data_IF_215622234892
#
_entry.id   IF_215622234892
#
_cell.length_a   1.000
_cell.length_b   1.000
_cell.length_c   1.000
_cell.angle_alpha   90.00
_cell.angle_beta   90.00
_cell.angle_gamma   90.00
#
_symmetry.space_group_name_H-M   'P 1'
#
loop_
_entity.id
_entity.type
_entity.pdbx_description
1 polymer ?
#
# COMPACT_ATOMS: atom_id res chain seq x y z
N UNK A 1 -11.10 60.86 8.34
CA UNK A 1 -9.87 61.29 7.47
C UNK A 1 -9.37 60.04 6.65
N UNK A 2 -9.80 59.70 5.24
CA UNK A 2 -8.95 58.20 4.69
C UNK A 2 -7.66 57.82 5.33
N UNK A 3 -7.54 56.49 5.47
CA UNK A 3 -6.48 56.29 6.16
C UNK A 3 -5.40 56.51 4.72
N UNK A 4 -4.39 57.15 5.07
CA UNK A 4 -3.52 57.77 4.10
C UNK A 4 -2.62 56.25 3.57
N UNK A 5 -2.83 55.24 4.54
CA UNK A 5 -1.63 54.04 4.07
C UNK A 5 -2.60 52.60 3.08
N UNK A 6 -3.73 52.98 3.22
CA UNK A 6 -4.36 52.15 2.46
C UNK A 6 -4.28 52.21 0.62
N UNK A 7 -3.33 53.07 0.03
CA UNK A 7 -2.73 53.63 -1.15
C UNK A 7 -1.68 52.95 -1.13
N UNK A 8 -1.18 52.59 -0.04
CA UNK A 8 0.18 51.73 -0.14
C UNK A 8 -0.17 49.85 0.49
N UNK A 9 -1.65 49.82 0.34
CA UNK A 9 -1.88 48.22 0.36
C UNK A 9 -2.43 47.56 -0.52
N UNK A 10 -2.25 48.40 -1.86
CA UNK A 10 -2.75 47.62 -3.02
C UNK A 10 -1.59 47.05 -3.47
N UNK A 11 -1.95 45.55 -3.09
CA UNK A 11 -0.92 44.39 -3.30
C UNK A 11 -0.81 44.56 -5.04
N UNK A 12 0.78 44.42 -5.29
CA UNK A 12 0.59 44.55 -6.48
C UNK A 12 0.04 43.17 -7.29
N UNK A 13 -0.33 43.34 -8.60
CA UNK A 13 -1.29 42.56 -9.33
C UNK A 13 0.04 41.05 -9.45
N UNK A 14 -0.42 39.79 -9.16
CA UNK A 14 -0.10 39.15 -9.01
C UNK A 14 0.32 38.31 -10.76
N UNK A 15 1.18 38.89 -11.28
CA UNK A 15 2.24 38.23 -12.22
C UNK A 15 2.28 36.27 -12.09
N UNK A 16 1.93 35.69 -13.06
CA UNK A 16 2.48 34.23 -12.51
C UNK A 16 3.31 34.34 -13.63
N UNK A 17 4.58 33.02 -13.42
CA UNK A 17 5.62 33.24 -14.04
C UNK A 17 5.66 32.15 -15.73
N UNK A 18 4.63 32.22 -16.48
CA UNK A 18 4.36 31.52 -17.79
C UNK A 18 4.80 30.53 -18.01
N UNK A 19 6.28 31.25 -18.63
CA UNK A 19 6.95 30.45 -19.21
C UNK A 19 8.39 29.78 -18.54
N UNK A 20 8.12 29.39 -16.86
CA UNK A 20 8.89 28.74 -15.95
C UNK A 20 8.45 27.45 -15.86
N UNK A 21 9.30 26.49 -15.88
CA UNK A 21 9.09 25.07 -15.51
C UNK A 21 7.42 25.01 -14.21
N UNK A 22 6.84 24.35 -14.55
CA UNK A 22 5.87 24.12 -13.68
C UNK A 22 5.71 22.85 -13.57
N UNK A 23 5.70 22.41 -12.02
CA UNK A 23 5.17 21.33 -11.60
C UNK A 23 3.88 20.72 -11.41
N UNK A 24 3.65 20.18 -12.30
CA UNK A 24 1.57 19.80 -12.13
C UNK A 24 1.81 18.12 -11.70
N UNK A 25 0.91 18.12 -9.95
CA UNK A 25 0.79 17.07 -8.97
C UNK A 25 -0.20 16.32 -9.34
N UNK A 26 -0.60 15.55 -9.77
CA UNK A 26 -1.90 14.59 -10.22
C UNK A 26 -1.55 13.45 -9.31
N UNK A 27 -3.06 13.28 -8.52
CA UNK A 27 -3.03 11.66 -7.46
C UNK A 27 -4.55 11.14 -8.13
N UNK A 28 -4.27 9.62 -8.55
CA UNK A 28 -5.69 8.66 -8.65
C UNK A 28 -6.60 8.59 -7.61
N UNK A 29 -8.14 9.11 -7.36
CA UNK A 29 -9.03 8.68 -6.56
C UNK A 29 -9.29 7.22 -6.63
N UNK A 30 -9.61 6.47 -5.84
CA UNK A 30 -10.06 5.15 -5.38
C UNK A 30 -11.46 4.85 -5.90
N UNK A 31 -12.27 6.52 -5.99
CA UNK A 31 -13.64 6.27 -6.38
C UNK A 31 -13.95 6.27 -8.10
N UNK A 32 -13.06 6.33 -8.79
CA UNK A 32 -13.18 6.30 -10.33
C UNK A 32 -12.79 5.73 -10.91
N UNK A 33 -11.76 4.33 -10.06
CA UNK A 33 -11.15 3.11 -10.64
C UNK A 33 -12.29 2.21 -11.07
N UNK A 34 -13.69 2.04 -10.64
CA UNK A 34 -14.96 1.37 -10.99
C UNK A 34 -15.97 1.64 -12.29
N UNK A 35 -15.23 3.16 -12.90
CA UNK A 35 -15.78 3.27 -13.79
C UNK A 35 -15.78 2.94 -15.51
N UNK A 36 -14.51 3.50 -15.66
CA UNK A 36 -13.42 3.56 -16.89
C UNK A 36 -12.37 2.71 -16.86
N UNK A 37 -11.97 2.03 -17.74
CA UNK A 37 -10.64 1.27 -18.28
C UNK A 37 -10.07 2.06 -18.94
N UNK A 38 -8.75 2.34 -18.36
CA UNK A 38 -7.27 2.91 -18.89
C UNK A 38 -7.52 4.93 -19.46
N UNK A 39 -8.65 5.10 -20.01
CA UNK A 39 -8.97 6.33 -20.50
C UNK A 39 -9.23 7.85 -19.55
N UNK A 40 -9.05 6.55 -18.09
CA UNK A 40 -9.50 7.70 -17.00
C UNK A 40 -8.18 8.59 -16.33
N UNK A 41 -7.13 7.96 -16.79
CA UNK A 41 -5.50 8.71 -16.34
C UNK A 41 -5.35 9.69 -16.74
N UNK A 42 -5.37 9.50 -18.20
CA UNK A 42 -4.83 10.59 -19.22
C UNK A 42 -5.89 11.67 -18.94
N UNK A 43 -7.00 11.38 -19.02
CA UNK A 43 -8.01 12.37 -19.28
C UNK A 43 -7.79 13.73 -17.99
N UNK A 44 -7.76 12.83 -16.96
CA UNK A 44 -7.89 14.18 -15.58
C UNK A 44 -6.36 14.53 -15.82
N UNK A 45 -5.28 14.18 -16.43
CA UNK A 45 -4.13 15.11 -16.46
C UNK A 45 -4.11 16.24 -17.81
N UNK A 46 -4.83 15.53 -18.81
CA UNK A 46 -4.88 16.08 -19.74
C UNK A 46 -6.07 17.52 -19.59
N UNK A 47 -6.85 17.51 -18.47
CA UNK A 47 -8.01 18.39 -18.83
C UNK A 47 -7.18 19.26 -17.90
N UNK A 48 -6.49 18.54 -16.75
CA UNK A 48 -5.71 20.11 -15.71
C UNK A 48 -4.22 20.79 -16.68
N UNK A 49 -3.69 19.93 -17.42
CA UNK A 49 -3.49 20.77 -18.31
C UNK A 49 -3.85 21.68 -19.60
N UNK A 50 -5.01 21.50 -19.61
CA UNK A 50 -5.89 22.24 -20.73
C UNK A 50 -5.99 23.36 -19.59
N UNK A 51 -6.57 23.41 -18.06
CA UNK A 51 -6.66 24.35 -17.55
C UNK A 51 -5.46 25.36 -17.63
N UNK A 52 -4.46 25.16 -17.50
CA UNK A 52 -2.64 25.50 -17.30
C UNK A 52 -3.23 26.46 -18.30
N UNK A 53 -3.19 25.37 -19.57
CA UNK A 53 -2.30 26.34 -20.77
C UNK A 53 -3.78 27.43 -21.86
N UNK A 54 -5.27 27.48 -21.20
CA UNK A 54 -6.30 27.84 -21.79
C UNK A 54 -6.37 28.73 -20.68
N UNK A 55 -6.60 28.35 -19.64
CA UNK A 55 -7.27 29.62 -18.56
C UNK A 55 -5.42 30.56 -18.01
N UNK A 56 -4.93 29.97 -17.86
CA UNK A 56 -3.26 30.49 -17.18
C UNK A 56 -2.24 30.63 -18.48
N UNK A 57 -2.61 30.49 -19.26
CA UNK A 57 -1.63 30.91 -20.51
C UNK A 57 0.01 30.12 -20.30
N UNK A 58 -0.17 29.04 -19.58
CA UNK A 58 0.86 28.72 -19.30
C UNK A 58 1.54 28.03 -20.77
N UNK A 59 2.80 27.89 -21.09
CA UNK A 59 3.38 27.19 -22.15
C UNK A 59 3.48 25.50 -21.47
N UNK A 60 3.10 24.81 -22.82
CA UNK A 60 2.86 23.51 -22.64
C UNK A 60 4.09 22.68 -22.44
N UNK A 61 4.74 23.23 -22.92
CA UNK A 61 6.63 22.41 -22.99
C UNK A 61 6.82 22.86 -21.79
N UNK A 62 6.67 23.61 -20.73
CA UNK A 62 7.19 23.98 -19.58
C UNK A 62 6.51 23.51 -18.61
N UNK A 63 5.72 22.36 -18.64
CA UNK A 63 4.74 21.15 -17.73
C UNK A 63 5.23 20.04 -17.52
N UNK A 64 6.03 19.56 -16.03
CA UNK A 64 6.50 18.62 -16.22
C UNK A 64 4.97 18.01 -14.75
N UNK A 65 5.14 16.74 -15.01
CA UNK A 65 4.25 15.83 -14.74
C UNK A 65 4.94 14.97 -13.32
N UNK A 66 4.26 15.32 -12.00
CA UNK A 66 3.98 14.54 -11.12
C UNK A 66 3.51 13.72 -10.30
N UNK A 67 3.30 12.51 -10.83
CA UNK A 67 2.02 11.17 -10.61
C UNK A 67 2.22 10.37 -10.15
N UNK A 68 1.31 9.67 -8.98
CA UNK A 68 1.56 8.75 -8.36
C UNK A 68 0.29 7.65 -8.77
N UNK A 69 -0.02 5.95 -8.73
CA UNK A 69 -0.38 5.09 -8.59
C UNK A 69 -0.90 4.50 -7.46
N UNK A 70 -2.27 3.93 -7.53
CA UNK A 70 -2.52 4.08 -6.03
C UNK A 70 -2.48 1.94 -5.96
N UNK A 71 -1.64 1.47 -7.10
CA UNK A 71 -1.54 0.07 -7.24
C UNK A 71 -0.30 -0.42 -5.94
N UNK A 72 0.22 0.15 -5.81
CA UNK A 72 1.64 -0.38 -5.11
C UNK A 72 1.76 -0.55 -3.46
N UNK A 73 0.74 0.48 -2.95
CA UNK A 73 0.55 1.03 -1.66
C UNK A 73 -0.25 1.15 -0.49
N UNK A 74 -1.07 -0.42 -0.42
CA UNK A 74 -2.15 -0.67 0.35
C UNK A 74 -0.93 -0.64 1.46
N UNK A 75 0.36 -1.31 1.69
CA UNK A 75 1.20 -1.72 2.94
C UNK A 75 2.57 -0.79 3.09
N UNK A 76 2.53 -0.45 1.86
CA UNK A 76 3.66 1.34 2.15
C UNK A 76 3.50 2.52 3.30
N UNK A 77 4.05 2.44 4.86
CA UNK A 77 3.91 2.89 5.57
C UNK A 77 3.99 4.56 5.40
N UNK A 78 3.95 5.28 6.11
CA UNK A 78 3.89 6.95 6.32
C UNK A 78 5.36 6.71 5.94
N UNK A 79 6.13 7.42 4.61
CA UNK A 79 7.21 7.29 3.93
C UNK A 79 7.66 7.95 3.25
N UNK A 80 7.28 7.10 2.37
CA UNK A 80 7.66 7.38 0.57
C UNK A 80 6.69 7.32 -0.42
N UNK A 81 6.45 8.83 -0.70
CA UNK A 81 5.40 9.01 -2.12
C UNK A 81 6.44 9.40 -3.10
N UNK A 82 6.58 8.22 -3.94
CA UNK A 82 7.67 8.80 -4.79
C UNK A 82 7.78 9.93 -5.79
N UNK A 83 6.54 10.27 -6.33
CA UNK A 83 5.92 11.36 -7.02
C UNK A 83 5.78 12.57 -6.32
N UNK A 84 5.86 12.89 -5.03
CA UNK A 84 5.82 14.33 -4.21
C UNK A 84 7.29 14.31 -3.85
N UNK A 85 8.27 13.36 -3.80
CA UNK A 85 9.43 13.03 -3.20
C UNK A 85 9.89 14.05 -4.19
N UNK A 86 9.86 13.34 -5.67
CA UNK A 86 10.38 13.67 -6.65
C UNK A 86 10.04 15.44 -7.12
N UNK A 87 9.11 15.93 -6.69
CA UNK A 87 8.33 16.89 -6.99
C UNK A 87 9.17 18.00 -5.59
N UNK A 88 9.69 17.45 -4.62
CA UNK A 88 10.22 18.07 -3.63
C UNK A 88 11.63 18.35 -3.94
N UNK A 89 12.13 17.38 -4.43
CA UNK A 89 13.80 17.12 -4.96
C UNK A 89 14.03 18.54 -6.31
N UNK A 90 13.27 18.90 -7.25
CA UNK A 90 13.02 19.55 -8.27
C UNK A 90 12.35 20.75 -7.70
N UNK A 91 11.89 21.11 -6.66
CA UNK A 91 11.53 22.19 -5.82
C UNK A 91 12.92 23.10 -5.00
N UNK A 92 13.77 22.05 -4.36
CA UNK A 92 14.85 22.27 -3.42
C UNK A 92 15.94 22.46 -4.51
N UNK A 93 15.85 21.80 -5.85
CA UNK A 93 16.73 21.97 -6.91
C UNK A 93 16.70 23.15 -7.60
N UNK A 94 15.86 23.77 -7.04
CA UNK A 94 15.23 25.50 -8.03
C UNK A 94 14.98 25.35 -9.54
N UNK A 95 14.80 23.84 -10.13
CA UNK A 95 14.04 23.27 -11.46
C UNK A 95 12.42 24.07 -11.42
N UNK A 96 11.55 23.67 -10.80
CA UNK A 96 10.33 23.70 -10.63
C UNK A 96 10.11 25.54 -9.92
N UNK A 97 9.52 26.74 -10.91
CA UNK A 97 9.36 27.80 -9.78
C UNK A 97 8.08 27.60 -9.28
N UNK A 98 6.52 27.28 -9.78
CA UNK A 98 5.35 27.36 -9.70
C UNK A 98 5.00 25.55 -9.87
N UNK A 99 3.92 25.42 -8.80
CA UNK A 99 3.66 24.58 -9.12
C UNK A 99 1.72 24.10 -8.95
N UNK A 100 1.03 23.33 -10.11
CA UNK A 100 -0.07 23.09 -10.07
C UNK A 100 -0.88 21.43 -9.55
N UNK A 101 -1.39 21.98 -8.30
CA UNK A 101 -2.56 20.79 -7.62
C UNK A 101 -4.16 21.27 -7.98
N UNK A 102 -4.82 20.42 -8.91
CA UNK A 102 -6.33 20.59 -8.43
C UNK A 102 -6.57 20.77 -6.81
N UNK A 103 -5.99 20.31 -6.08
CA UNK A 103 -6.70 20.19 -4.89
C UNK A 103 -5.72 19.72 -3.67
N UNK A 104 -5.84 20.49 -2.60
CA UNK A 104 -4.37 20.69 -1.58
C UNK A 104 -4.77 18.44 -1.27
N UNK A 105 -5.74 18.34 -0.75
CA UNK A 105 -5.95 16.90 0.14
C UNK A 105 -5.61 15.69 -0.90
N UNK A 106 -4.69 15.74 -2.08
CA UNK A 106 -3.69 14.77 -3.02
C UNK A 106 -2.51 15.17 -2.18
N UNK A 107 -2.27 16.09 -2.05
CA UNK A 107 -0.53 16.32 -1.80
C UNK A 107 0.25 15.21 -0.69
N UNK A 108 -0.42 15.49 0.74
CA UNK A 108 -0.28 14.72 2.11
C UNK A 108 -1.79 14.13 2.56
N UNK A 109 -1.47 12.77 2.90
CA UNK A 109 -2.27 12.35 3.85
C UNK A 109 -2.01 12.06 5.61
N UNK A 110 -1.35 13.00 5.63
CA UNK A 110 -0.84 13.21 7.32
C UNK A 110 -0.96 13.70 8.38
N UNK A 111 -1.37 12.58 9.56
CA UNK A 111 -2.33 13.23 10.54
C UNK A 111 -1.97 14.35 11.41
N UNK A 112 -0.10 14.17 11.51
CA UNK A 112 0.55 15.06 12.10
C UNK A 112 1.32 16.38 11.08
N UNK A 113 0.89 15.97 10.30
CA UNK A 113 0.98 17.37 9.28
C UNK A 113 3.01 17.47 9.14
N UNK A 114 3.82 16.37 9.74
CA UNK A 114 5.22 16.45 9.15
C UNK A 114 5.62 17.12 7.58
N UNK A 115 4.80 16.31 6.98
CA UNK A 115 5.55 16.30 5.55
C UNK A 115 4.53 17.51 4.84
N UNK A 116 3.53 18.21 5.47
CA UNK A 116 3.18 19.75 5.21
C UNK A 116 3.88 20.50 5.49
N UNK A 117 4.27 20.63 6.86
CA UNK A 117 4.99 21.25 7.13
C UNK A 117 6.57 21.23 6.30
N UNK A 118 7.04 20.04 6.29
CA UNK A 118 8.29 19.79 5.65
C UNK A 118 8.17 20.25 4.27
N UNK A 119 6.96 20.58 3.27
CA UNK A 119 6.85 20.40 2.28
C UNK A 119 6.60 22.41 2.06
N UNK A 120 5.70 22.82 2.65
CA UNK A 120 6.07 24.28 3.00
C UNK A 120 6.90 25.12 3.27
N UNK A 121 7.11 24.51 4.22
CA UNK A 121 9.34 24.96 4.16
C UNK A 121 9.89 25.36 2.63
N UNK A 122 9.93 24.10 2.33
CA UNK A 122 10.58 24.41 0.86
C UNK A 122 10.46 25.02 0.14
N UNK A 123 8.86 25.12 -0.01
CA UNK A 123 7.94 26.30 -1.03
C UNK A 123 8.23 27.70 -0.31
N UNK A 124 8.38 27.73 1.32
CA UNK A 124 8.89 29.17 1.29
C UNK A 124 10.03 29.78 1.10
N UNK A 125 10.90 28.74 1.24
CA UNK A 125 12.56 29.23 0.71
C UNK A 125 13.11 29.10 -0.75
N UNK A 126 12.42 29.05 -1.17
CA UNK A 126 12.57 28.55 -2.89
C UNK A 126 11.13 29.83 -3.46
N UNK A 127 10.41 30.59 -2.78
CA UNK A 127 9.34 31.58 -3.23
C UNK A 127 8.52 30.69 -4.27
N UNK A 128 7.93 29.30 -3.94
CA UNK A 128 6.88 28.94 -4.98
C UNK A 128 5.43 29.15 -4.88
N UNK A 129 5.01 28.89 -6.21
CA UNK A 129 3.68 29.34 -6.25
C UNK A 129 2.72 28.25 -6.29
N UNK A 130 2.02 27.92 -5.60
CA UNK A 130 1.29 27.00 -5.49
C UNK A 130 -0.25 27.29 -6.20
N UNK A 131 -0.82 27.07 -7.51
CA UNK A 131 -2.00 27.11 -7.64
C UNK A 131 -2.88 26.12 -7.62
N UNK A 132 -4.22 26.39 -7.13
CA UNK A 132 -5.06 24.88 -7.18
C UNK A 132 -6.40 25.63 -7.86
N UNK A 133 -7.03 23.96 -7.36
CA UNK A 133 -8.88 25.10 -8.36
C UNK A 133 -9.18 25.82 -7.97
N UNK A 134 -9.31 26.24 -6.52
CA UNK A 134 -10.21 27.44 -5.91
C UNK A 134 -9.14 28.38 -5.24
N UNK A 135 -7.76 28.54 -4.99
CA UNK A 135 -6.83 29.25 -4.32
C UNK A 135 -5.66 29.35 -5.14
N UNK A 136 -4.50 30.67 -5.12
CA UNK A 136 -3.33 30.77 -5.52
C UNK A 136 -2.29 31.19 -4.30
N UNK A 137 -1.57 30.23 -3.57
CA UNK A 137 -0.96 30.47 -2.39
C UNK A 137 0.38 30.85 -3.30
N UNK A 138 1.28 32.54 -2.30
CA UNK A 138 2.26 32.68 -2.84
C UNK A 138 2.84 32.39 -1.03
N UNK A 139 3.29 30.98 -1.24
CA UNK A 139 3.92 30.44 0.14
C UNK A 139 4.35 31.53 1.16
N UNK A 140 5.52 32.31 0.33
CA UNK A 140 6.46 33.16 1.38
C UNK A 140 5.79 34.61 1.85
N UNK A 141 4.36 34.69 1.57
CA UNK A 141 3.56 35.99 1.99
C UNK A 141 3.00 35.07 3.02
N UNK A 142 3.05 35.60 4.68
CA UNK A 142 2.71 34.80 6.20
C UNK A 142 0.98 34.63 5.61
N UNK A 143 0.18 35.06 5.33
CA UNK A 143 -1.30 35.24 4.94
C UNK A 143 -1.73 33.94 4.49
N UNK A 144 -0.91 33.98 3.14
CA UNK A 144 -1.04 32.95 2.26
C UNK A 144 -0.33 31.61 2.91
N UNK A 145 0.95 31.05 3.35
CA UNK A 145 0.98 29.85 4.30
C UNK A 145 0.43 29.52 5.19
N UNK A 146 0.08 30.43 5.85
CA UNK A 146 -1.36 30.08 6.97
C UNK A 146 -2.07 29.08 6.52
N UNK A 147 -2.53 30.31 5.49
CA UNK A 147 -3.80 29.61 5.07
C UNK A 147 -3.62 27.79 4.44
N UNK A 148 -2.81 28.01 3.45
CA UNK A 148 -2.17 26.47 3.10
C UNK A 148 -1.72 25.55 3.75
N UNK A 149 -1.77 25.72 5.24
CA UNK A 149 -1.75 24.86 6.47
C UNK A 149 -3.15 24.73 6.74
N UNK A 150 -3.58 25.68 6.99
CA UNK A 150 -4.97 25.46 7.23
C UNK A 150 -5.68 24.65 6.36
N UNK A 151 -6.11 24.92 5.13
CA UNK A 151 -6.69 24.14 3.82
C UNK A 151 -5.98 22.68 3.88
N UNK A 152 -4.72 22.40 3.95
CA UNK A 152 -4.43 20.98 4.41
C UNK A 152 -5.23 20.39 5.68
N UNK A 153 -5.13 21.05 6.85
CA UNK A 153 -5.79 20.40 7.75
C UNK A 153 -7.08 20.31 7.62
N UNK A 154 -7.83 21.14 6.75
CA UNK A 154 -9.16 20.76 6.43
C UNK A 154 -9.59 19.73 5.51
N UNK A 155 -8.86 19.67 4.55
CA UNK A 155 -9.01 18.89 3.69
C UNK A 155 -8.57 17.23 4.49
N UNK A 156 -7.43 17.09 5.46
CA UNK A 156 -7.19 15.86 6.43
C UNK A 156 -8.36 16.05 7.36
N UNK A 157 -9.17 16.63 8.27
CA UNK A 157 -10.28 16.95 9.34
C UNK A 157 -11.69 15.93 8.09
N UNK A 158 -11.90 16.85 6.97
CA UNK A 158 -12.75 16.33 5.96
C UNK A 158 -12.52 14.42 5.60
N UNK A 159 -11.44 14.36 5.20
CA UNK A 159 -11.11 13.15 4.75
C UNK A 159 -11.47 12.18 6.56
N UNK A 160 -10.31 12.05 7.36
CA UNK A 160 -11.05 11.18 8.18
C UNK A 160 -12.01 11.62 8.82
N UNK A 161 -12.98 12.02 8.64
CA UNK A 161 -14.84 11.74 9.08
C UNK A 161 -15.32 11.48 7.75
N UNK A 162 -14.71 11.36 6.86
CA UNK A 162 -15.65 10.21 6.02
C UNK A 162 -15.09 9.02 5.95
N UNK A 163 -13.47 8.48 5.80
CA UNK A 163 -12.98 7.31 6.42
C UNK A 163 -13.21 6.46 7.63
N UNK A 164 -12.40 7.23 8.44
CA UNK A 164 -12.27 6.96 10.19
C UNK A 164 -13.70 6.77 11.08
N UNK A 165 -13.97 7.71 10.46
CA UNK A 165 -15.49 8.07 11.41
C UNK A 165 -16.68 7.82 11.13
N UNK A 166 -17.23 7.76 9.66
CA UNK A 166 -18.51 7.37 9.17
C UNK A 166 -17.92 6.08 8.11
N UNK A 167 -16.98 5.85 7.39
CA UNK A 167 -16.91 4.73 6.92
C UNK A 167 -16.49 3.41 7.63
N UNK A 168 -15.30 3.25 8.53
CA UNK A 168 -15.30 2.51 9.14
C UNK A 168 -16.15 1.47 10.19
N UNK A 169 -16.91 2.51 11.09
CA UNK A 169 -17.84 2.35 11.81
C UNK A 169 -18.98 1.36 11.32
N UNK A 170 -19.19 1.61 10.31
CA UNK A 170 -19.99 1.38 9.11
C UNK A 170 -19.77 -0.08 8.82
N UNK A 171 -18.49 -0.39 8.42
CA UNK A 171 -17.77 -1.57 7.51
C UNK A 171 -17.97 -2.17 9.14
N UNK A 172 -17.47 -1.58 10.09
CA UNK A 172 -17.39 -2.70 11.17
C UNK A 172 -18.52 -3.55 12.02
N UNK A 173 -19.37 -2.50 11.70
CA UNK A 173 -21.07 -2.86 12.25
C UNK A 173 -21.56 -3.90 10.96
N UNK A 174 -21.27 -4.02 9.53
CA UNK A 174 -21.92 -4.75 8.86
C UNK A 174 -20.98 -6.06 9.13
N UNK A 175 -19.83 -5.96 9.05
CA UNK A 175 -19.11 -7.06 9.40
C UNK A 175 -19.75 -8.27 10.80
N UNK A 176 -20.19 -7.08 12.23
CA UNK A 176 -20.71 -8.03 13.15
C UNK A 176 -22.07 -8.24 12.69
N UNK A 177 -22.95 -7.82 11.84
CA UNK A 177 -23.91 -8.67 11.39
C UNK A 177 -23.66 -9.59 10.48
N UNK A 178 -22.42 -10.11 10.09
CA UNK A 178 -22.05 -11.46 9.26
C UNK A 178 -22.18 -10.61 8.03
N UNK A 179 -22.20 -9.53 7.59
CA UNK A 179 -22.04 -8.81 6.32
C UNK A 179 -20.66 -8.63 5.61
N UNK A 180 -20.42 -8.69 4.53
CA UNK A 180 -19.57 -8.20 3.57
C UNK A 180 -18.81 -6.85 4.38
N UNK A 181 -17.59 -6.29 4.62
CA UNK A 181 -17.36 -5.29 5.28
C UNK A 181 -16.07 -4.56 4.11
N UNK A 182 -16.43 -5.01 3.15
CA UNK A 182 -15.26 -4.23 1.75
C UNK A 182 -13.68 -4.84 2.22
N UNK A 183 -13.70 -5.65 2.87
CA UNK A 183 -12.48 -6.87 2.83
C UNK A 183 -12.07 -7.59 1.42
N UNK A 184 -10.84 -7.81 1.87
CA UNK A 184 -10.18 -8.79 0.28
C UNK A 184 -11.49 -9.97 0.13
N UNK A 185 -11.24 -10.46 -1.17
CA UNK A 185 -12.73 -10.89 -1.17
C UNK A 185 -12.13 -12.64 -1.13
N UNK A 186 -12.41 -13.64 -0.48
CA UNK A 186 -11.63 -14.76 -0.54
C UNK A 186 -12.04 -15.75 -1.63
N UNK A 187 -11.12 -16.60 -2.35
CA UNK A 187 -11.26 -17.20 -3.71
C UNK A 187 -12.66 -17.88 -3.62
N UNK A 188 -13.30 -18.46 -4.67
CA UNK A 188 -14.51 -19.21 -4.38
C UNK A 188 -15.86 -18.47 -3.58
N UNK A 189 -15.76 -17.25 -3.59
CA UNK A 189 -16.66 -16.25 -3.32
C UNK A 189 -16.65 -15.22 -4.12
N UNK A 190 -18.09 -14.79 -3.84
CA UNK A 190 -18.45 -13.52 -4.42
C UNK A 190 -19.38 -12.70 -3.74
N UNK A 191 -19.80 -11.57 -3.95
CA UNK A 191 -20.61 -10.47 -3.00
C UNK A 191 -22.06 -10.16 -3.69
N UNK A 192 -23.10 -11.04 -2.92
CA UNK A 192 -24.33 -10.12 -3.42
C UNK A 192 -24.65 -8.48 -3.18
N UNK A 193 -25.23 -7.99 -3.90
CA UNK A 193 -24.84 -6.28 -4.66
C UNK A 193 -26.30 -6.30 -4.81
N UNK A 194 -27.38 -7.20 -4.66
CA UNK A 194 -29.03 -6.99 -4.91
C UNK A 194 -29.36 -6.15 -3.50
N UNK A 195 -29.55 -4.90 -3.33
CA UNK A 195 -30.32 -4.66 -2.44
C UNK A 195 -31.69 -5.18 -1.81
N UNK A 196 -32.63 -5.71 -2.68
CA UNK A 196 -33.83 -6.84 -2.78
C UNK A 196 -33.50 -8.21 -2.09
N UNK A 197 -32.32 -8.89 -2.36
CA UNK A 197 -32.12 -10.31 -2.14
C UNK A 197 -31.88 -10.46 -0.96
N UNK A 198 -32.35 -11.22 -0.17
CA UNK A 198 -32.47 -11.76 1.43
C UNK A 198 -30.70 -11.93 1.57
N UNK A 199 -30.07 -11.92 1.00
CA UNK A 199 -28.43 -12.65 0.73
C UNK A 199 -27.44 -11.09 0.67
N UNK A 200 -28.19 -9.74 0.53
CA UNK A 200 -28.04 -8.71 0.44
C UNK A 200 -26.51 -8.23 1.37
N UNK A 201 -25.40 -8.43 0.95
CA UNK A 201 -23.89 -8.00 1.14
C UNK A 201 -23.45 -9.40 1.85
N UNK A 202 -24.17 -10.67 1.52
CA UNK A 202 -23.49 -11.46 2.14
C UNK A 202 -22.55 -12.25 0.71
N UNK A 203 -21.75 -13.18 1.05
CA UNK A 203 -21.03 -13.94 0.44
C UNK A 203 -21.57 -14.93 -0.53
N UNK A 204 -21.67 -15.53 -2.06
CA UNK A 204 -22.43 -16.21 -2.65
C UNK A 204 -21.36 -16.89 -2.89
N UNK A 205 -21.47 -18.69 -3.14
CA UNK A 205 -20.49 -19.37 -3.74
C UNK A 205 -20.71 -18.92 -5.64
N UNK A 206 -19.27 -19.03 -6.20
CA UNK A 206 -18.92 -18.76 -7.57
C UNK A 206 -18.64 -20.53 -7.45
N UNK A 207 -20.13 -21.15 -8.66
CA UNK A 207 -19.55 -22.42 -8.62
C UNK A 207 -18.31 -23.47 -9.00
N UNK A 208 -17.70 -22.55 -10.45
CA UNK A 208 -16.31 -23.37 -10.62
C UNK A 208 -15.36 -23.04 -10.08
N UNK A 209 -15.32 -21.73 -9.03
CA UNK A 209 -14.16 -21.54 -8.37
C UNK A 209 -14.51 -22.51 -6.34
N UNK A 210 -15.68 -22.36 -6.50
CA UNK A 210 -15.85 -23.06 -5.38
C UNK A 210 -16.07 -24.49 -5.23
N UNK A 211 -16.25 -25.12 -6.88
CA UNK A 211 -15.29 -26.72 -6.80
C UNK A 211 -14.00 -27.02 -6.54
N UNK A 212 -13.35 -26.08 -7.06
CA UNK A 212 -11.77 -26.28 -7.64
C UNK A 212 -10.83 -26.18 -5.60
N UNK A 213 -11.72 -25.20 -5.25
CA UNK A 213 -11.47 -24.72 -3.65
C UNK A 213 -12.17 -26.03 -2.75
N UNK A 214 -13.17 -26.78 -3.01
CA UNK A 214 -13.32 -27.96 -2.33
C UNK A 214 -12.66 -29.15 -2.82
N UNK A 215 -12.38 -29.24 -3.83
CA UNK A 215 -12.26 -30.33 -4.48
C UNK A 215 -10.60 -30.54 -5.06
N UNK A 216 -10.01 -29.48 -5.11
CA UNK A 216 -8.13 -29.50 -5.90
C UNK A 216 -7.57 -28.95 -4.50
N UNK A 217 -8.71 -28.50 -3.64
CA UNK A 217 -7.83 -27.60 -2.42
C UNK A 217 -7.85 -28.63 -1.13
N UNK A 218 -9.01 -28.99 -0.62
CA UNK A 218 -9.42 -28.97 0.57
C UNK A 218 -9.15 -30.87 0.56
N UNK A 219 -9.90 -31.24 -0.39
CA UNK A 219 -10.12 -32.79 -0.60
C UNK A 219 -8.65 -33.33 -0.81
N UNK A 220 -8.03 -32.45 -1.97
CA UNK A 220 -6.95 -33.08 -1.87
C UNK A 220 -5.87 -32.94 -1.05
N UNK A 221 -5.99 -32.01 -0.32
CA UNK A 221 -4.78 -32.01 1.30
C UNK A 221 -4.74 -33.38 2.25
N UNK A 222 -6.34 -33.93 2.24
CA UNK A 222 -6.47 -34.98 2.93
C UNK A 222 -5.93 -36.22 1.96
N UNK A 223 -6.11 -35.94 0.66
CA UNK A 223 -5.20 -37.32 0.09
C UNK A 223 -3.85 -37.17 0.55
N UNK A 224 -3.45 -35.73 0.39
CA UNK A 224 -1.94 -35.96 0.67
C UNK A 224 -1.61 -36.37 2.08
N UNK A 225 -2.48 -36.35 3.34
CA UNK A 225 -2.23 -36.76 4.65
C UNK A 225 -2.00 -35.42 5.23
N UNK A 226 -2.52 -33.99 4.74
CA UNK A 226 -2.24 -33.14 5.55
C UNK A 226 -0.79 -32.54 4.96
N UNK A 227 -0.01 -32.98 3.86
CA UNK A 227 1.31 -32.06 3.41
C UNK A 227 1.01 -30.95 2.26
N UNK A 228 0.79 -29.79 3.11
CA UNK A 228 0.66 -28.51 2.42
C UNK A 228 1.54 -28.07 1.11
N UNK A 229 3.25 -28.90 1.73
CA UNK A 229 3.89 -28.58 0.71
C UNK A 229 3.78 -29.24 -0.83
N UNK A 230 3.48 -30.59 -0.32
CA UNK A 230 3.60 -31.54 -1.79
C UNK A 230 2.17 -31.12 -2.57
N UNK A 231 0.77 -30.53 -1.54
CA UNK A 231 -0.21 -30.01 -2.42
C UNK A 231 0.18 -28.57 -3.40
N UNK A 232 1.24 -27.72 -2.39
CA UNK A 232 1.77 -26.23 -3.13
C UNK A 232 2.20 -26.56 -4.60
N UNK A 233 3.49 -27.59 -3.95
CA UNK A 233 4.29 -28.13 -5.59
C UNK A 233 3.50 -28.80 -7.43
N UNK A 234 2.34 -29.82 -6.08
CA UNK A 234 1.29 -30.33 -7.62
C UNK A 234 0.43 -29.02 -8.11
N UNK A 235 0.40 -28.03 -7.39
CA UNK A 235 -0.17 -26.73 -7.83
C UNK A 235 0.66 -25.95 -9.00
N UNK A 236 1.78 -26.00 -8.47
CA UNK A 236 3.08 -25.25 -9.06
C UNK A 236 3.63 -26.23 -10.46
N UNK A 237 3.11 -27.54 -10.55
CA UNK A 237 3.92 -28.21 -11.83
C UNK A 237 2.22 -27.93 -12.84
N UNK A 238 1.12 -27.53 -12.15
CA UNK A 238 0.18 -27.85 -13.24
C UNK A 238 0.25 -26.28 -14.21
N UNK A 239 0.71 -26.54 -15.46
CA UNK A 239 0.78 -25.69 -16.15
C UNK A 239 -0.64 -25.00 -16.79
N UNK A 240 -1.33 -24.36 -15.80
CA UNK A 240 -2.53 -23.25 -15.78
C UNK A 240 -2.86 -22.75 -14.88
N UNK A 241 -3.95 -21.95 -15.05
CA UNK A 241 -4.92 -21.02 -13.77
C UNK A 241 -5.20 -22.15 -13.11
N UNK A 242 -5.02 -21.91 -11.72
CA UNK A 242 -6.15 -22.82 -11.09
C UNK A 242 -7.42 -22.60 -10.81
N UNK A 243 -7.69 -21.22 -10.96
CA UNK A 243 -9.13 -20.33 -10.95
C UNK A 243 -9.44 -19.82 -12.60
N UNK A 244 -10.64 -19.77 -13.33
CA UNK A 244 -10.97 -19.48 -14.38
C UNK A 244 -11.37 -17.77 -13.90
N UNK A 245 -10.64 -16.90 -14.97
CA UNK A 245 -10.93 -15.88 -14.91
C UNK A 245 -12.88 -15.54 -14.42
N UNK A 246 -13.32 -14.35 -14.16
CA UNK A 246 -14.76 -14.22 -13.93
C UNK A 246 -14.47 -12.39 -13.99
N UNK A 247 -15.35 -12.46 -14.94
CA UNK A 247 -15.61 -10.81 -14.99
C UNK A 247 -16.95 -10.21 -14.14
N UNK A 248 -16.08 -10.03 -13.22
CA UNK A 248 -16.48 -8.93 -12.09
C UNK A 248 -15.28 -8.11 -11.36
N UNK A 249 -15.85 -6.63 -11.70
CA UNK A 249 -14.62 -5.33 -11.37
C UNK A 249 -14.59 -5.73 -9.84
N UNK A 250 -15.38 -6.00 -8.86
CA UNK A 250 -15.39 -6.40 -7.80
C UNK A 250 -14.09 -7.33 -7.55
N UNK A 251 -14.65 -8.40 -7.74
CA UNK A 251 -13.57 -9.77 -7.46
C UNK A 251 -12.56 -9.42 -8.11
N UNK A 252 -12.20 -8.89 -9.45
CA UNK A 252 -11.09 -9.03 -9.77
C UNK A 252 -10.09 -7.98 -8.84
N UNK A 253 -10.60 -6.77 -8.79
CA UNK A 253 -10.06 -5.86 -8.01
C UNK A 253 -9.43 -6.51 -6.26
N UNK A 254 -10.41 -6.94 -5.67
CA UNK A 254 -10.33 -7.23 -4.21
C UNK A 254 -9.64 -9.07 -3.81
N UNK A 255 -9.25 -9.62 -5.05
CA UNK A 255 -8.63 -10.62 -4.58
C UNK A 255 -6.89 -10.55 -4.85
N UNK A 256 -6.11 -11.49 -3.75
CA UNK A 256 -4.62 -10.73 -3.69
C UNK A 256 -4.38 -12.44 -3.92
N UNK A 257 -4.34 -13.07 -5.13
CA UNK A 257 -3.98 -14.36 -5.95
C UNK A 257 -3.21 -13.39 -6.79
N UNK A 258 -2.06 -14.23 -7.52
CA UNK A 258 -1.58 -14.40 -8.99
C UNK A 258 -2.44 -13.89 -9.79
N UNK A 259 -2.64 -13.37 -10.40
CA UNK A 259 -3.57 -12.74 -11.67
C UNK A 259 -2.47 -13.21 -13.26
N UNK A 260 -3.50 -13.76 -13.81
CA UNK A 260 -2.97 -14.16 -15.36
C UNK A 260 -3.96 -13.41 -16.03
N UNK A 261 -3.56 -12.53 -16.83
CA UNK A 261 -4.35 -11.12 -17.65
C UNK A 261 -5.30 -11.83 -18.44
N UNK A 262 -6.39 -12.25 -18.35
CA UNK A 262 -7.36 -12.48 -19.19
C UNK A 262 -7.56 -14.13 -19.46
N UNK A 263 -6.82 -15.06 -18.66
CA UNK A 263 -6.63 -16.31 -17.97
C UNK A 263 -7.54 -17.07 -16.54
N UNK A 264 -6.68 -16.20 -15.82
CA UNK A 264 -7.78 -16.33 -14.33
C UNK A 264 -6.76 -16.29 -13.31
N UNK A 265 -6.87 -17.23 -12.28
CA UNK A 265 -5.69 -16.78 -10.94
C UNK A 265 -5.26 -18.12 -10.20
N UNK A 266 -3.95 -17.58 -10.31
CA UNK A 266 -2.96 -18.79 -9.28
C UNK A 266 -2.37 -18.54 -8.07
N UNK A 267 -2.61 -19.74 -7.51
CA UNK A 267 -2.03 -19.50 -5.71
C UNK A 267 -0.38 -19.47 -6.24
N UNK A 268 0.60 -18.28 -5.71
CA UNK A 268 1.58 -18.17 -5.82
C UNK A 268 2.63 -18.63 -4.47
N UNK A 269 1.95 -18.09 -3.68
CA UNK A 269 2.96 -18.56 -2.52
C UNK A 269 2.07 -19.62 -0.99
N UNK A 270 3.19 -20.29 -0.49
CA UNK A 270 2.65 -20.87 0.63
C UNK A 270 2.22 -20.60 1.50
N UNK A 271 1.86 -19.58 1.71
CA UNK A 271 1.21 -18.53 2.60
C UNK A 271 0.14 -18.23 2.37
N UNK A 272 -0.10 -18.04 1.06
CA UNK A 272 -1.74 -17.89 0.73
C UNK A 272 -1.88 -19.43 0.64
N UNK A 273 -2.01 -20.11 0.37
CA UNK A 273 -1.95 -21.56 0.05
C UNK A 273 -3.45 -21.87 1.83
N UNK A 274 -2.18 -21.70 2.67
CA UNK A 274 -2.05 -21.78 3.91
C UNK A 274 -3.38 -20.89 4.84
N UNK A 275 -3.44 -19.70 4.54
CA UNK A 275 -4.99 -18.45 4.59
C UNK A 275 -5.47 -19.39 4.31
N UNK A 276 -5.75 -20.18 2.90
CA UNK A 276 -6.89 -20.50 2.33
C UNK A 276 -7.51 -21.78 3.01
N UNK A 277 -6.52 -22.18 3.51
CA UNK A 277 -7.16 -23.82 4.45
C UNK A 277 -7.50 -23.64 5.58
N UNK A 278 -6.73 -22.14 6.46
CA UNK A 278 -7.01 -22.05 7.69
C UNK A 278 -8.01 -20.60 8.19
N UNK A 279 -8.17 -20.46 6.89
CA UNK A 279 -10.28 -19.05 7.00
C UNK A 279 -11.65 -19.94 7.20
N UNK A 280 -12.04 -20.07 8.02
CA UNK A 280 -13.65 -20.69 8.44
C UNK A 280 -14.80 -20.17 7.54
N UNK A 281 -14.13 -19.01 6.59
CA UNK A 281 -14.75 -18.92 5.61
C UNK A 281 -15.60 -19.56 4.92
N UNK A 282 -14.58 -20.94 4.69
CA UNK A 282 -15.13 -21.52 3.86
C UNK A 282 -15.91 -22.75 4.47
N UNK A 283 -16.11 -22.57 5.37
CA UNK A 283 -17.30 -23.30 6.35
C UNK A 283 -18.89 -22.40 6.67
N UNK A 284 -18.84 -21.35 5.85
CA UNK A 284 -19.93 -20.37 6.12
C UNK A 284 -19.97 -19.37 7.61
N UNK A 285 -18.50 -19.10 7.83
CA UNK A 285 -18.50 -18.60 9.14
C UNK A 285 -17.98 -17.35 8.62
N UNK A 286 -18.28 -16.07 9.19
CA UNK A 286 -17.87 -14.53 9.38
C UNK A 286 -16.91 -14.74 10.30
N UNK A 287 -15.65 -14.13 10.44
CA UNK A 287 -14.93 -13.36 11.56
C UNK A 287 -14.72 -12.20 11.58
N UNK A 288 -14.73 -11.50 12.45
CA UNK A 288 -14.22 -10.41 13.00
C UNK A 288 -13.76 -10.04 14.05
N UNK A 289 -12.35 -9.65 14.02
CA UNK A 289 -11.70 -9.40 15.21
C UNK A 289 -11.72 -11.04 16.65
N UNK A 290 -11.99 -11.40 17.17
CA UNK A 290 -11.97 -12.51 18.12
C UNK A 290 -13.77 -13.34 18.32
N UNK A 291 -14.57 -11.97 17.44
CA UNK A 291 -15.99 -13.17 17.23
C UNK A 291 -15.85 -13.91 15.80
N UNK A 292 -16.75 -14.86 16.05
CA UNK A 292 -17.08 -15.67 15.03
C UNK A 292 -18.67 -15.82 14.79
N UNK A 293 -19.18 -15.70 13.50
CA UNK A 293 -20.59 -15.44 13.38
C UNK A 293 -20.86 -16.80 12.29
N UNK A 294 -21.00 -18.02 12.41
CA UNK A 294 -21.44 -19.21 12.05
C UNK A 294 -22.78 -19.05 10.81
N UNK A 295 -23.17 -19.73 9.66
CA UNK A 295 -24.51 -19.56 8.95
C UNK A 295 -24.10 -17.89 8.22
N UNK A 296 -23.26 -17.17 8.19
CA UNK A 296 -23.43 -15.97 7.39
C UNK A 296 -23.84 -16.33 5.86
N UNK A 297 -23.42 -17.25 5.41
CA UNK A 297 -23.27 -17.22 4.49
C UNK A 297 -23.21 -18.90 3.90
N UNK A 298 -23.26 -19.14 2.95
CA UNK A 298 -23.44 -20.82 1.88
C UNK A 298 -21.90 -21.07 1.83
N UNK A 299 -21.88 -22.05 2.67
CA UNK A 299 -20.40 -23.19 2.86
C UNK A 299 -19.84 -23.35 1.47
N UNK A 300 -18.75 -23.53 1.13
CA UNK A 300 -17.91 -24.51 -0.26
C UNK A 300 -17.45 -25.64 0.73
N UNK A 301 -17.29 -25.49 1.69
CA UNK A 301 -16.76 -26.72 2.17
C UNK A 301 -17.33 -27.36 3.90
N UNK A 302 -17.40 -28.44 3.71
CA UNK A 302 -18.40 -29.26 4.61
C UNK A 302 -17.40 -29.28 6.14
N UNK A 303 -18.30 -28.99 7.08
CA UNK A 303 -17.33 -29.08 8.50
C UNK A 303 -16.36 -29.88 8.80
N UNK A 304 -17.53 -31.29 8.26
CA UNK A 304 -16.48 -32.64 8.85
C UNK A 304 -14.95 -32.62 7.74
N UNK A 305 -14.94 -31.91 6.61
CA UNK A 305 -13.83 -32.05 5.23
C UNK A 305 -12.85 -30.73 6.22
N UNK A 306 -13.89 -29.71 6.26
CA UNK A 306 -12.72 -28.32 7.27
C UNK A 306 -11.94 -29.01 8.78
N UNK A 307 -12.84 -29.77 9.64
CA UNK A 307 -12.08 -30.05 10.41
C UNK A 307 -11.39 -30.90 10.62
N UNK A 308 -11.41 -31.96 9.97
CA UNK A 308 -10.31 -32.92 8.92
C UNK A 308 -8.91 -32.23 8.36
N UNK A 309 -9.26 -31.62 8.02
CA UNK A 309 -7.69 -30.70 7.45
C UNK A 309 -7.32 -29.86 8.41
N UNK A 310 -8.28 -29.32 9.85
CA UNK A 310 -7.75 -28.78 10.61
C UNK A 310 -6.89 -29.95 11.65
N UNK A 311 -7.28 -30.79 11.33
CA UNK A 311 -6.62 -31.84 12.40
C UNK A 311 -4.90 -31.92 11.87
N UNK A 312 -5.47 -32.36 10.20
CA UNK A 312 -4.07 -32.47 9.47
C UNK A 312 -2.65 -31.78 9.48
N UNK A 313 -3.32 -30.52 9.75
CA UNK A 313 -2.52 -29.50 9.55
C UNK A 313 -1.58 -29.24 10.86
N UNK A 314 -2.23 -29.20 11.85
CA UNK A 314 -2.11 -29.09 13.52
C UNK A 314 -1.43 -30.49 13.82
N UNK A 315 -1.35 -31.46 13.65
CA UNK A 315 -0.99 -32.99 13.45
C UNK A 315 0.86 -32.74 13.02
N UNK A 316 0.71 -32.18 12.38
CA UNK A 316 2.01 -31.84 11.26
C UNK A 316 2.82 -31.07 11.34
N UNK A 317 2.31 -29.71 12.03
CA UNK A 317 2.70 -28.47 12.94
C UNK A 317 3.65 -29.24 13.60
N UNK A 318 2.71 -30.08 14.57
CA UNK A 318 3.45 -30.68 15.87
C UNK A 318 4.79 -31.57 15.30
N UNK A 319 4.00 -32.46 14.51
CA UNK A 319 5.30 -33.81 14.14
C UNK A 319 6.51 -32.82 14.02
N UNK A 320 6.71 -31.57 12.78
CA UNK A 320 7.75 -30.74 12.77
C UNK A 320 8.39 -30.27 13.97
N UNK A 321 7.72 -29.52 14.73
CA UNK A 321 8.16 -28.82 15.36
C UNK A 321 7.77 -29.68 17.04
N UNK A 322 8.00 -30.93 17.34
CA UNK A 322 8.06 -31.28 18.99
C UNK A 322 7.83 -30.93 20.26
N UNK A 323 8.68 -29.76 20.25
CA UNK A 323 8.98 -28.97 21.26
C UNK A 323 8.35 -27.68 21.21
N UNK A 324 7.56 -27.17 21.93
CA UNK A 324 6.71 -25.60 21.96
C UNK A 324 8.57 -24.65 22.03
N UNK A 325 8.12 -23.65 20.93
CA UNK A 325 8.94 -23.00 20.33
C UNK A 325 8.96 -22.10 21.67
N UNK A 326 9.96 -22.72 22.83
CA UNK A 326 10.30 -21.93 24.00
C UNK A 326 11.19 -20.48 23.60
N UNK A 327 10.64 -19.73 23.67
CA UNK A 327 11.44 -17.89 23.73
C UNK A 327 12.61 -18.15 24.74
N UNK A 328 13.39 -18.53 24.25
CA UNK A 328 14.95 -18.63 24.70
C UNK A 328 15.68 -19.44 24.36
N UNK A 329 15.94 -19.79 22.90
CA UNK A 329 17.58 -20.31 22.72
C UNK A 329 18.26 -18.79 23.44
N UNK A 330 19.21 -18.85 24.29
CA UNK A 330 20.20 -18.70 24.63
C UNK A 330 20.99 -19.05 23.62
N UNK A 331 21.15 -18.31 22.24
CA UNK A 331 22.32 -18.27 21.27
C UNK A 331 23.84 -18.11 21.98
N UNK A 332 23.70 -19.19 21.63
CA UNK A 332 25.73 -19.71 22.26
C UNK A 332 26.40 -18.18 22.43
N UNK A 333 26.16 -17.42 21.46
CA UNK A 333 26.86 -16.29 21.17
C UNK A 333 26.28 -14.95 22.31
N UNK A 334 25.03 -14.88 22.50
CA UNK A 334 24.19 -14.05 22.98
C UNK A 334 25.17 -13.55 24.22
N UNK A 335 25.17 -12.20 24.27
CA UNK A 335 26.24 -11.48 25.45
C UNK A 335 27.35 -11.52 24.45
N UNK A 336 28.15 -12.55 24.52
CA UNK A 336 29.52 -12.68 23.81
C UNK A 336 30.10 -11.88 22.24
N UNK A 337 29.11 -11.45 21.24
CA UNK A 337 28.96 -10.45 20.44
C UNK A 337 29.69 -9.40 20.81
N UNK A 338 30.61 -8.22 20.76
CA UNK A 338 30.97 -6.99 21.15
C UNK A 338 31.45 -6.22 19.74
N UNK A 339 30.38 -4.91 19.92
CA UNK A 339 30.79 -4.39 18.69
C UNK A 339 32.62 -3.75 18.57
N UNK A 340 33.48 -4.11 17.63
CA UNK A 340 34.65 -3.54 17.68
C UNK A 340 34.53 -2.23 17.64
N UNK A 341 33.81 -1.28 17.07
CA UNK A 341 33.94 0.16 17.11
C UNK A 341 32.98 0.72 17.14
N UNK A 342 32.43 2.22 17.34
CA UNK A 342 31.21 2.97 17.37
C UNK A 342 31.06 3.25 15.59
N UNK A 343 29.88 2.72 15.45
CA UNK A 343 29.32 3.34 13.93
C UNK A 343 29.06 1.64 13.05
N UNK A 344 29.53 0.42 13.26
CA UNK A 344 28.96 -0.35 12.93
C UNK A 344 27.72 -0.81 13.19
N UNK A 345 26.76 -1.08 12.13
CA UNK A 345 25.44 -1.65 11.73
C UNK A 345 25.05 -2.81 12.41
N UNK A 346 24.46 -3.44 13.62
CA UNK A 346 23.68 -4.37 14.04
C UNK A 346 22.57 -5.33 13.59
N UNK A 347 22.67 -5.93 12.41
CA UNK A 347 21.13 -6.49 12.41
C UNK A 347 20.68 -7.19 14.35
N UNK A 348 20.36 -6.36 14.82
CA UNK A 348 20.28 -6.72 16.38
C UNK A 348 18.51 -7.61 16.44
N UNK A 349 18.33 -8.74 16.46
CA UNK A 349 17.02 -9.59 16.78
C UNK A 349 16.24 -8.95 17.41
N UNK A 350 16.67 -8.27 18.65
CA UNK A 350 15.62 -7.87 20.01
C UNK A 350 16.13 -6.46 20.45
N UNK A 351 15.22 -5.47 20.51
CA UNK A 351 15.18 -4.59 21.09
C UNK A 351 15.15 -4.89 22.76
N UNK A 352 16.17 -4.09 23.06
CA UNK A 352 16.04 -4.14 24.79
C UNK A 352 16.99 -2.61 25.80
N UNK A 353 16.39 -2.25 26.55
CA UNK A 353 16.71 -0.99 27.20
C UNK A 353 17.86 -1.23 27.70
N UNK A 354 18.81 -0.04 28.70
CA UNK A 354 20.61 -0.03 29.15
C UNK A 354 19.57 -0.74 30.73
N UNK A 355 20.68 -1.07 31.29
CA UNK A 355 21.48 -1.44 32.68
C UNK A 355 22.10 -1.90 33.17
N UNK A 356 23.31 -1.48 32.99
CA UNK A 356 24.58 -1.60 34.00
C UNK A 356 25.33 -3.15 34.58
N UNK A 357 26.64 -3.50 33.73
CA UNK A 357 27.68 -4.42 34.32
C UNK A 357 28.54 -4.44 33.70
N UNK A 358 30.19 -4.43 33.89
CA UNK A 358 30.96 -4.06 33.00
C UNK A 358 31.70 -5.74 32.41
N UNK A 359 31.57 -6.61 31.26
CA UNK A 359 32.46 -7.81 31.20
C UNK A 359 33.48 -7.37 30.39
N UNK A 360 34.63 -8.03 30.70
CA UNK A 360 35.88 -8.04 30.05
C UNK A 360 35.94 -8.83 28.46
N UNK A 361 36.82 -8.27 27.56
CA UNK A 361 36.01 -8.34 26.17
C UNK A 361 36.82 -9.50 25.56
N UNK A 362 36.88 -10.51 24.80
CA UNK A 362 37.88 -11.05 23.90
C UNK A 362 37.20 -11.13 22.50
N UNK A 363 38.17 -10.75 21.89
CA UNK A 363 37.78 -10.14 20.03
C UNK A 363 37.98 -11.23 19.38
N UNK A 364 37.01 -11.74 18.28
CA UNK A 364 37.21 -12.64 16.83
C UNK A 364 37.90 -12.05 15.94
N UNK A 365 38.25 -12.64 15.10
CA UNK A 365 38.21 -11.74 13.63
C UNK A 365 37.94 -12.75 12.52
N UNK A 366 36.93 -12.19 11.77
CA UNK A 366 36.04 -12.73 10.96
C UNK A 366 37.11 -13.07 9.12
N UNK A 367 37.59 -14.38 8.84
CA UNK A 367 38.54 -14.33 7.77
C UNK A 367 37.26 -15.01 6.61
N UNK A 368 37.24 -14.04 5.50
CA UNK A 368 36.30 -14.08 4.25
C UNK A 368 35.63 -15.69 3.94
N UNK A 369 34.74 -15.16 3.29
CA UNK A 369 33.76 -15.89 2.64
C UNK A 369 32.57 -15.06 1.37
N UNK A 370 32.93 -14.59 0.73
CA UNK A 370 32.39 -13.54 -0.21
C UNK A 370 32.80 -14.35 -1.67
N UNK A 371 31.79 -14.91 -2.55
CA UNK A 371 31.73 -15.41 -3.64
C UNK A 371 30.43 -14.40 -4.20
N UNK A 372 30.41 -13.43 -5.05
CA UNK A 372 29.54 -12.79 -5.80
C UNK A 372 30.92 -12.59 -6.99
N UNK A 373 30.39 -13.70 -8.07
CA UNK A 373 30.67 -13.58 -9.45
C UNK A 373 30.43 -12.38 -10.05
N UNK A 374 30.64 -10.74 -10.44
CA UNK A 374 30.94 -10.50 -11.19
C UNK A 374 31.85 -9.47 -12.00
N UNK A 375 31.69 -9.97 -13.68
CA UNK A 375 32.83 -9.72 -14.37
C UNK A 375 32.63 -8.08 -14.88
N UNK A 376 33.50 -7.76 -14.56
CA UNK A 376 33.54 -6.73 -15.50
C UNK A 376 34.96 -6.84 -16.23
N UNK A 377 34.97 -6.51 -17.78
CA UNK A 377 36.36 -6.72 -18.72
C UNK A 377 36.46 -5.21 -19.13
N UNK A 378 37.61 -4.54 -18.65
CA UNK A 378 37.84 -3.66 -19.75
C UNK A 378 39.38 -3.94 -20.24
N UNK A 379 39.69 -3.13 -20.84
CA UNK A 379 40.85 -3.18 -21.75
C UNK A 379 42.43 -3.05 -21.69
N UNK A 380 43.41 -3.87 -21.92
CA UNK A 380 44.81 -3.64 -21.30
C UNK A 380 45.20 -2.59 -21.83
N UNK A 381 45.60 -1.62 -21.09
CA UNK A 381 46.68 -0.36 -21.44
C UNK A 381 48.08 -1.24 -20.81
N UNK A 382 48.49 -0.61 -21.73
CA UNK A 382 50.38 -1.04 -22.29
C UNK A 382 51.11 -0.14 -21.43
N UNK A 383 51.99 -1.20 -20.89
CA UNK A 383 53.13 -0.56 -20.50
C UNK A 383 54.38 -1.25 -20.80
N UNK A 384 55.57 -1.37 -21.94
CA UNK A 384 57.16 -1.71 -21.63
C UNK A 384 57.85 -3.10 -21.38
N UNK A 385 57.99 -3.88 -22.13
CA UNK A 385 59.56 -3.69 -22.95
C UNK A 385 59.51 -4.29 -24.12
#
# INVERSE_FOLDING_TARGET
>A
MANPLAVYQMAQPLILPVNEPLGLYGRQSSLFQFQNNTESRDYQIEEQRKILVLQYSWNNEVIFEYFEDFGESGTLGIGERVGVTRLLEDIQSGFIKPMYVFLVDRLFRDKLLENVIRFAKACYEKKIIIITSCYIYRVWIAEDYEKFIDDCKLAWKALDLQLNKRMLPMRVFASHLGKYDSRTLNIGYTVDRDKHSCTYKRYVPLPKHAEIVNEKIFLRLIDYGGDAFALMHELEQQEGVHFPWHDDPLFNNKIELLKVPGVGYRIGTYTTLLHILRNPVYIGTWKTGNKEYPGSHEAIVTRQTWDTVQYLLDRRQESIHPHPRNHRRDTLLKGLIMRPFPGCIEFSLERRREQDAPQQARYYHPGNGRNHVSRRVYPPSSVGR
#
